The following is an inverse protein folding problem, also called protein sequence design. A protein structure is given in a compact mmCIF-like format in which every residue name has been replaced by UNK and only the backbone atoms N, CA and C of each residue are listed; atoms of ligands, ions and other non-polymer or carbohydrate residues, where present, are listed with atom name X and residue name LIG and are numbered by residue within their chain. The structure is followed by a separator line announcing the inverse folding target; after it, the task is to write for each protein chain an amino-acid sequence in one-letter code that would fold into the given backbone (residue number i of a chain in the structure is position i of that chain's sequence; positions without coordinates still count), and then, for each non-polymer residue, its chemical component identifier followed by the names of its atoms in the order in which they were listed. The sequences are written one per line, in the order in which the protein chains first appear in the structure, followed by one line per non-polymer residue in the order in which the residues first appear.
data_IF_513941454055
#
_entry.id   IF_513941454055
#
_cell.length_a   1.000
_cell.length_b   1.000
_cell.length_c   1.000
_cell.angle_alpha   90.00
_cell.angle_beta   90.00
_cell.angle_gamma   90.00
#
_symmetry.space_group_name_H-M   'P 1'
#
loop_
_entity.id
_entity.type
_entity.pdbx_description
1 polymer ?
#
# COMPACT_ATOMS: atom_id res chain seq x y z
N UNK A 1 -6.89 23.15 -6.74
CA UNK A 1 -6.48 21.93 -6.72
C UNK A 1 -6.68 21.42 -7.72
N UNK A 2 -5.97 20.60 -8.72
CA UNK A 2 -5.88 19.56 -8.96
C UNK A 2 -6.00 18.27 -9.20
N UNK A 3 -6.83 16.92 -9.36
CA UNK A 3 -7.11 15.98 -9.14
C UNK A 3 -7.12 15.45 -10.07
N UNK A 4 -6.34 13.83 -10.32
CA UNK A 4 -6.34 13.51 -11.60
C UNK A 4 -6.68 11.52 -11.11
N UNK A 5 -7.66 11.26 -11.41
CA UNK A 5 -8.56 9.72 -10.88
C UNK A 5 -7.62 9.08 -12.26
N UNK A 6 -7.50 7.55 -11.99
CA UNK A 6 -7.07 6.79 -12.50
C UNK A 6 -7.82 5.49 -12.69
N UNK A 7 -8.05 5.30 -13.65
CA UNK A 7 -8.39 3.68 -13.80
C UNK A 7 -8.23 3.06 -14.61
N UNK A 8 -7.90 1.90 -14.57
CA UNK A 8 -7.56 0.79 -16.15
C UNK A 8 -8.55 0.82 -17.32
N UNK A 9 -9.53 0.70 -16.70
CA UNK A 9 -10.93 0.85 -17.60
C UNK A 9 -11.84 2.39 -18.12
N UNK A 10 -11.22 2.12 -19.44
CA UNK A 10 -11.76 2.87 -20.07
C UNK A 10 -12.85 3.67 -20.10
N UNK A 11 -13.92 2.60 -20.03
CA UNK A 11 -15.64 2.71 -19.36
C UNK A 11 -15.77 3.28 -18.48
N UNK A 12 -15.30 3.16 -17.22
CA UNK A 12 -14.83 4.09 -15.86
C UNK A 12 -14.38 5.34 -16.25
N UNK A 13 -13.16 5.59 -16.49
CA UNK A 13 -12.87 6.71 -16.76
C UNK A 13 -13.79 7.73 -17.32
N UNK A 14 -14.24 7.21 -18.79
CA UNK A 14 -15.34 8.09 -19.25
C UNK A 14 -16.61 8.50 -18.92
N UNK A 15 -17.19 7.36 -17.38
CA UNK A 15 -18.64 8.06 -17.01
C UNK A 15 -18.33 8.48 -15.67
N UNK A 16 -16.51 8.33 -15.23
CA UNK A 16 -16.48 9.80 -14.06
C UNK A 16 -16.01 10.67 -15.01
N UNK A 17 -15.44 11.01 -16.12
CA UNK A 17 -14.96 12.25 -16.73
C UNK A 17 -16.88 12.97 -17.21
N UNK A 18 -17.64 11.98 -17.82
CA UNK A 18 -18.82 12.67 -18.00
C UNK A 18 -19.74 13.32 -16.62
N UNK A 19 -19.30 12.44 -15.63
CA UNK A 19 -20.05 13.06 -14.25
C UNK A 19 -19.29 14.28 -13.88
N UNK A 20 -17.98 14.20 -13.73
CA UNK A 20 -17.61 15.49 -13.46
C UNK A 20 -17.81 16.99 -14.55
N UNK A 21 -17.78 17.16 -15.71
CA UNK A 21 -18.16 17.70 -16.49
C UNK A 21 -20.10 17.80 -16.53
N UNK A 22 -20.83 17.39 -16.09
CA UNK A 22 -22.01 17.39 -15.69
C UNK A 22 -22.40 18.18 -14.11
N UNK A 23 -21.50 18.10 -13.48
CA UNK A 23 -21.52 18.52 -11.63
C UNK A 23 -21.06 19.97 -11.81
N UNK A 24 -19.75 19.87 -12.61
CA UNK A 24 -18.79 21.19 -12.96
C UNK A 24 -17.89 21.13 -12.06
N UNK A 25 -17.49 20.07 -11.82
CA UNK A 25 -16.16 19.79 -11.00
C UNK A 25 -14.55 20.31 -11.77
N UNK A 26 -14.57 21.55 -11.55
CA UNK A 26 -13.18 22.44 -11.59
C UNK A 26 -11.94 21.53 -11.68
N UNK A 27 -10.95 21.32 -11.64
CA UNK A 27 -10.02 20.71 -11.72
C UNK A 27 -9.51 19.50 -11.49
N UNK A 28 -10.84 18.69 -11.75
CA UNK A 28 -10.97 17.17 -11.72
C UNK A 28 -11.04 16.48 -12.83
N UNK A 29 -9.84 15.75 -13.52
CA UNK A 29 -9.82 14.79 -14.99
C UNK A 29 -9.39 13.12 -14.30
N UNK A 30 -9.94 12.59 -15.61
CA UNK A 30 -10.09 11.11 -15.14
C UNK A 30 -9.16 10.84 -16.66
N UNK A 31 -8.11 9.66 -16.04
CA UNK A 31 -7.32 9.66 -17.36
C UNK A 31 -7.34 7.98 -17.44
N UNK A 32 -7.23 7.11 -18.46
CA UNK A 32 -7.25 5.73 -18.53
C UNK A 32 -5.67 5.65 -18.36
N UNK A 33 -5.27 4.47 -16.90
CA UNK A 33 -3.88 4.08 -16.86
C UNK A 33 -3.70 3.32 -16.13
N UNK A 34 -2.49 2.90 -15.79
CA UNK A 34 -2.28 2.01 -14.53
C UNK A 34 -1.63 3.25 -13.51
N UNK A 35 -1.44 2.89 -12.03
CA UNK A 35 -1.02 3.84 -11.43
C UNK A 35 0.70 3.33 -11.68
N UNK A 36 0.91 2.05 -11.69
CA UNK A 36 2.10 1.46 -11.82
C UNK A 36 2.92 2.07 -12.85
N UNK A 37 3.97 3.20 -12.75
CA UNK A 37 4.89 3.85 -13.80
C UNK A 37 4.17 5.13 -14.76
N UNK A 38 2.85 5.76 -13.82
CA UNK A 38 2.23 7.01 -14.46
C UNK A 38 2.86 7.35 -13.81
N UNK A 39 3.42 8.73 -15.17
CA UNK A 39 4.13 10.17 -14.86
C UNK A 39 2.88 11.16 -15.08
N UNK A 40 2.87 11.83 -13.60
CA UNK A 40 2.17 13.09 -13.15
C UNK A 40 2.15 14.00 -13.76
N UNK A 41 3.40 14.51 -14.66
CA UNK A 41 3.62 15.55 -15.28
C UNK A 41 4.13 16.86 -14.65
N UNK A 42 4.35 16.32 -13.27
CA UNK A 42 4.59 17.78 -12.19
C UNK A 42 4.79 16.71 -10.59
N UNK A 43 4.77 17.99 -9.70
CA UNK A 43 4.84 16.96 -8.21
C UNK A 43 3.85 16.63 -7.96
N UNK A 44 3.37 15.65 -7.34
CA UNK A 44 2.23 14.97 -6.46
C UNK A 44 2.16 15.52 -4.99
N UNK A 45 1.16 16.17 -4.69
CA UNK A 45 0.71 16.25 -3.16
C UNK A 45 0.88 15.56 -2.15
N UNK A 46 -0.01 14.42 -2.72
CA UNK A 46 -1.10 13.81 -1.87
C UNK A 46 -1.19 12.60 -3.13
N UNK A 47 -1.24 11.11 -2.90
CA UNK A 47 -1.82 9.93 -3.30
C UNK A 47 -3.08 9.19 -2.34
N UNK A 48 -4.36 9.14 -3.07
CA UNK A 48 -5.26 7.96 -2.65
C UNK A 48 -5.49 6.96 -3.41
N UNK A 49 -5.77 6.15 -2.56
CA UNK A 49 -5.93 4.49 -3.10
C UNK A 49 -7.21 4.16 -2.48
N UNK A 50 -8.49 4.28 -2.94
CA UNK A 50 -9.57 3.24 -2.71
C UNK A 50 -10.20 2.34 -3.89
N UNK A 51 -10.20 1.06 -2.57
CA UNK A 51 -10.27 -0.11 -3.59
C UNK A 51 -9.81 -0.73 -4.66
N UNK A 52 -8.41 -0.27 -4.34
CA UNK A 52 -6.92 -1.03 -5.13
C UNK A 52 -6.88 -2.04 -4.45
N UNK A 53 -7.55 -3.09 -4.80
CA UNK A 53 -7.58 -4.44 -4.22
C UNK A 53 -6.44 -5.18 -4.49
N UNK A 54 -5.66 -6.15 -3.70
CA UNK A 54 -4.87 -7.09 -3.39
C UNK A 54 -3.37 -5.97 -3.65
N UNK A 55 -2.51 -6.70 -4.52
CA UNK A 55 -1.20 -5.91 -5.10
C UNK A 55 -1.34 -4.67 -5.33
N UNK A 56 -2.79 -4.03 -6.25
CA UNK A 56 -3.00 -3.13 -6.63
C UNK A 56 -2.52 -1.55 -5.83
N UNK A 57 -3.10 -2.07 -4.52
CA UNK A 57 -2.52 -1.40 -3.22
C UNK A 57 -1.36 -1.46 -2.88
N UNK A 58 -0.34 -2.01 -3.12
CA UNK A 58 0.88 -2.30 -3.20
C UNK A 58 1.60 -1.13 -4.32
N UNK A 59 1.21 -1.59 -5.40
CA UNK A 59 1.44 -0.76 -6.65
C UNK A 59 1.65 0.67 -5.92
N UNK A 60 0.10 1.04 -5.87
CA UNK A 60 0.07 2.78 -5.58
C UNK A 60 0.93 3.48 -4.28
N UNK A 61 1.60 2.32 -3.54
CA UNK A 61 1.60 2.78 -2.02
C UNK A 61 3.18 2.58 -2.88
N UNK A 62 3.71 1.86 -3.65
CA UNK A 62 5.23 2.14 -4.18
C UNK A 62 5.48 3.25 -4.93
N UNK A 63 3.87 3.50 -6.34
CA UNK A 63 4.13 4.42 -6.86
C UNK A 63 3.97 6.21 -6.13
N UNK A 64 3.64 6.35 -5.50
CA UNK A 64 3.55 7.54 -4.22
C UNK A 64 4.58 7.73 -3.56
N UNK A 65 5.59 6.74 -3.01
CA UNK A 65 7.01 6.56 -2.74
C UNK A 65 7.78 7.25 -3.58
N UNK A 66 7.88 6.90 -5.02
CA UNK A 66 8.60 7.27 -5.90
C UNK A 66 8.36 8.87 -6.57
N UNK A 67 7.07 9.01 -6.24
CA UNK A 67 7.06 10.35 -6.63
C UNK A 67 7.45 11.50 -5.12
N UNK A 68 7.32 10.50 -4.21
CA UNK A 68 7.82 11.12 -3.11
C UNK A 68 6.53 12.47 -1.85
N UNK A 69 5.72 11.90 -2.39
CA UNK A 69 4.53 12.78 -2.04
C UNK A 69 4.60 13.08 -0.67
N UNK A 70 3.83 13.97 -0.18
CA UNK A 70 3.73 14.57 1.19
C UNK A 70 2.80 13.42 1.75
N UNK A 71 1.84 12.95 1.52
CA UNK A 71 0.58 12.48 2.19
C UNK A 71 0.25 11.25 1.22
N UNK A 72 0.00 10.13 1.99
CA UNK A 72 -0.16 8.45 1.30
C UNK A 72 -1.89 8.52 2.03
N UNK A 73 -2.83 8.02 1.22
CA UNK A 73 -4.11 7.38 1.88
C UNK A 73 -4.07 6.44 1.36
N UNK A 74 -4.17 4.84 1.90
CA UNK A 74 -4.35 3.84 1.08
C UNK A 74 -5.44 3.30 1.78
N UNK A 75 -6.82 2.38 1.57
CA UNK A 75 -7.77 2.03 1.99
C UNK A 75 -7.86 0.74 1.50
N UNK A 76 -7.10 -0.43 2.08
CA UNK A 76 -6.90 -1.84 1.77
C UNK A 76 -8.38 -2.32 1.62
N UNK A 77 -8.82 -3.15 1.02
CA UNK A 77 -10.18 -3.32 1.41
C UNK A 77 -9.88 -5.41 0.85
N UNK A 78 -9.53 -5.87 0.01
CA UNK A 78 -9.48 -7.37 0.22
C UNK A 78 -7.68 -7.81 -0.67
N UNK A 79 -7.29 -8.95 0.51
CA UNK A 79 -6.20 -9.29 -0.19
C UNK A 79 -5.73 -10.60 0.17
N UNK A 80 -5.03 -11.19 -0.89
CA UNK A 80 -4.77 -12.47 -0.91
C UNK A 80 -2.93 -13.27 -0.87
N UNK A 81 -2.09 -12.10 -1.18
CA UNK A 81 -0.96 -12.11 -1.43
C UNK A 81 -0.69 -13.32 -0.14
N UNK A 82 -0.44 -12.46 1.25
CA UNK A 82 -0.29 -13.25 2.36
C UNK A 82 -1.11 -14.73 2.58
N UNK A 83 -2.41 -14.69 2.40
CA UNK A 83 -3.49 -15.99 2.97
C UNK A 83 -2.52 -17.29 1.98
N UNK A 84 -2.20 -16.98 0.93
CA UNK A 84 -1.65 -17.85 0.36
C UNK A 84 0.01 -18.14 0.83
N UNK A 85 0.63 -17.43 0.96
CA UNK A 85 2.08 -17.20 2.14
C UNK A 85 2.38 -17.86 3.07
N UNK A 86 1.30 -17.72 4.12
CA UNK A 86 1.47 -18.09 5.72
C UNK A 86 1.21 -19.25 5.51
N UNK A 87 2.06 -20.03 6.35
CA UNK A 87 1.90 -21.56 6.38
C UNK A 87 1.12 -21.51 8.04
N UNK A 88 0.18 -22.38 7.54
CA UNK A 88 -0.67 -22.92 8.92
C UNK A 88 0.07 -23.15 10.21
N UNK A 89 1.57 -23.55 10.01
CA UNK A 89 2.09 -23.71 11.29
C UNK A 89 2.92 -22.39 12.04
N UNK A 90 2.55 -21.45 11.33
CA UNK A 90 2.80 -19.87 11.89
C UNK A 90 2.36 -19.87 13.23
N UNK A 91 0.74 -20.05 13.15
CA UNK A 91 0.20 -19.59 14.25
C UNK A 91 -1.32 -21.11 14.25
N UNK A 92 -0.98 -22.16 14.46
CA UNK A 92 -1.76 -23.31 14.39
C UNK A 92 -3.02 -23.33 15.05
N UNK A 93 -3.00 -22.67 15.95
CA UNK A 93 -4.62 -22.60 17.15
C UNK A 93 -5.20 -21.14 16.10
N UNK A 94 -5.23 -20.34 15.49
CA UNK A 94 -5.40 -19.38 14.94
C UNK A 94 -5.77 -19.37 13.05
N UNK A 95 -4.69 -20.27 12.38
CA UNK A 95 -4.49 -20.35 11.22
C UNK A 95 -5.47 -21.70 10.73
N UNK A 96 -5.57 -22.26 11.60
CA UNK A 96 -6.43 -23.61 11.04
C UNK A 96 -7.84 -23.43 10.47
N UNK A 97 -8.61 -22.38 10.97
CA UNK A 97 -10.00 -21.88 9.79
C UNK A 97 -9.74 -21.09 8.61
N UNK A 98 -9.98 -21.37 7.93
CA UNK A 98 -10.15 -19.79 6.81
C UNK A 98 -9.88 -18.83 7.00
N UNK A 99 -11.39 -18.82 7.39
CA UNK A 99 -11.65 -17.31 7.66
C UNK A 99 -11.07 -16.52 8.65
N UNK A 100 -10.30 -16.95 9.88
CA UNK A 100 -9.17 -16.96 10.54
C UNK A 100 -8.14 -16.35 10.23
N UNK A 101 -7.49 -17.22 9.06
CA UNK A 101 -6.30 -17.09 8.36
C UNK A 101 -6.80 -16.08 6.98
N UNK A 102 -7.82 -15.98 6.51
CA UNK A 102 -8.03 -14.65 5.65
C UNK A 102 -8.29 -13.04 6.48
N UNK A 103 -8.44 -13.09 7.41
CA UNK A 103 -8.67 -11.92 8.27
C UNK A 103 -7.26 -11.71 8.98
N UNK A 104 -6.79 -12.39 9.31
CA UNK A 104 -5.12 -12.07 10.21
C UNK A 104 -4.33 -12.05 8.79
N UNK A 105 -4.33 -12.77 7.49
CA UNK A 105 -3.63 -12.49 6.49
C UNK A 105 -3.85 -11.24 5.98
N UNK A 106 -4.99 -10.78 5.97
CA UNK A 106 -5.29 -8.99 5.46
C UNK A 106 -4.88 -8.21 6.22
N UNK A 107 -4.86 -8.31 8.00
CA UNK A 107 -4.20 -7.52 8.80
C UNK A 107 -2.31 -7.53 8.70
N UNK A 108 -1.93 -8.33 8.82
CA UNK A 108 -0.80 -8.99 8.61
C UNK A 108 -0.83 -8.04 7.29
N UNK A 109 -0.54 -8.39 6.26
CA UNK A 109 -0.73 -7.07 4.81
C UNK A 109 -0.26 -5.83 5.39
N UNK A 110 -1.24 -5.60 5.67
CA UNK A 110 -1.18 -3.85 6.26
C UNK A 110 -0.67 -3.50 7.44
N UNK A 111 -0.47 -4.58 8.12
CA UNK A 111 1.16 -3.88 9.30
C UNK A 111 2.27 -4.21 8.70
N UNK A 112 2.80 -4.93 7.79
CA UNK A 112 3.79 -4.70 6.19
C UNK A 112 4.10 -3.53 5.99
N UNK A 113 2.70 -3.35 5.39
CA UNK A 113 2.86 -2.00 4.74
C UNK A 113 2.85 -0.96 5.41
N UNK A 114 2.29 -0.61 6.29
CA UNK A 114 2.99 0.48 7.50
C UNK A 114 4.12 0.32 7.96
N UNK A 115 4.76 -0.80 8.38
CA UNK A 115 6.26 -0.89 8.45
C UNK A 115 7.00 -0.46 7.52
N UNK A 116 6.67 -0.91 6.59
CA UNK A 116 7.70 -0.65 4.88
C UNK A 116 7.77 0.54 4.74
N UNK A 117 6.07 1.91 4.91
CA UNK A 117 6.21 2.70 4.81
C UNK A 117 6.85 3.95 5.79
N UNK A 118 6.93 3.23 7.02
CA UNK A 118 8.06 3.86 8.23
C UNK A 118 9.74 3.65 7.54
N UNK A 119 9.82 2.54 6.98
CA UNK A 119 11.43 2.57 6.92
C UNK A 119 11.86 3.02 5.64
N UNK A 120 10.69 3.40 4.77
CA UNK A 120 11.09 4.36 3.41
C UNK A 120 10.73 6.18 4.03
N UNK A 121 10.56 6.45 5.09
CA UNK A 121 10.71 7.84 5.77
C UNK A 121 8.88 8.42 5.84
N UNK A 122 8.09 7.67 5.88
CA UNK A 122 6.87 8.07 6.16
C UNK A 122 6.39 7.57 7.66
N UNK A 123 5.82 8.19 8.68
CA UNK A 123 5.12 8.02 9.55
C UNK A 123 3.68 7.77 9.22
N UNK A 124 3.46 6.71 9.60
CA UNK A 124 2.07 5.47 9.66
C UNK A 124 1.74 5.16 10.50
N UNK A 125 -0.01 5.38 10.35
CA UNK A 125 -0.63 5.55 11.66
C UNK A 125 -1.84 5.05 10.53
N UNK A 126 -2.28 3.02 10.85
CA UNK A 126 -3.35 2.15 10.89
C UNK A 126 -4.99 2.56 11.59
N UNK A 127 -5.40 3.57 10.69
CA UNK A 127 -6.69 4.20 11.45
C UNK A 127 -8.07 3.56 11.66
N UNK A 128 -8.82 3.68 11.82
CA UNK A 128 -10.50 3.26 11.06
C UNK A 128 -11.18 4.69 10.64
N UNK A 129 -11.23 4.17 8.99
CA UNK A 129 -12.10 5.09 8.33
C UNK A 129 -13.35 5.41 8.41
N UNK A 130 -14.17 3.98 8.29
CA UNK A 130 -16.01 3.69 8.56
C UNK A 130 -16.18 3.21 9.79
N UNK A 131 -16.89 3.36 10.21
CA UNK A 131 -17.42 2.26 11.46
C UNK A 131 -18.20 0.70 10.62
N UNK A 132 -17.38 0.22 11.20
CA UNK A 132 -18.15 -1.42 11.11
C UNK A 132 -19.54 -2.20 10.61
N UNK A 133 -20.51 -0.89 11.23
CA UNK A 133 -21.68 -1.26 10.79
C UNK A 133 -21.86 -1.07 9.58
N UNK A 134 -21.01 -0.56 8.65
CA UNK A 134 -20.92 0.25 7.31
C UNK A 134 -20.59 -0.89 6.58
N UNK A 135 -19.25 -1.44 6.86
CA UNK A 135 -18.48 -1.82 6.33
C UNK A 135 -17.18 -3.02 7.28
N UNK A 136 -16.83 -4.04 6.97
CA UNK A 136 -16.32 -5.08 7.91
C UNK A 136 -14.02 -4.63 6.79
N UNK A 137 -14.71 -3.41 5.97
CA UNK A 137 -13.17 -3.06 5.71
C UNK A 137 -13.00 -1.46 5.74
N UNK A 138 -12.68 -1.60 7.31
CA UNK A 138 -12.60 -0.32 7.73
C UNK A 138 -11.03 0.07 8.35
N UNK A 139 -10.21 -0.18 7.46
CA UNK A 139 -8.72 0.84 8.23
C UNK A 139 -8.47 1.58 6.86
N UNK A 140 -7.71 2.45 7.03
CA UNK A 140 -6.77 3.46 6.27
C UNK A 140 -5.65 3.84 6.98
N UNK A 141 -4.73 2.89 6.06
CA UNK A 141 -3.26 3.59 5.83
C UNK A 141 -3.02 4.76 5.91
N UNK A 142 -2.84 5.55 6.87
CA UNK A 142 -2.31 7.21 6.66
C UNK A 142 -0.96 7.53 7.15
N UNK A 143 -0.31 7.82 5.77
CA UNK A 143 1.28 8.04 5.81
C UNK A 143 1.27 9.45 5.50
N UNK A 144 2.70 9.99 6.68
CA UNK A 144 2.89 11.26 6.15
C UNK A 144 4.33 11.36 6.16
N UNK A 145 4.82 11.89 5.12
CA UNK A 145 6.13 11.88 4.84
C UNK A 145 6.69 12.82 5.81
N UNK A 146 8.13 12.08 6.22
CA UNK A 146 8.90 12.91 7.55
C UNK A 146 10.35 12.63 7.28
N UNK A 147 11.28 13.96 7.47
CA UNK A 147 12.54 14.27 7.15
C UNK A 147 13.35 13.62 8.37
N UNK A 148 12.70 12.90 9.08
CA UNK A 148 13.26 12.70 10.26
C UNK A 148 13.49 10.82 10.04
N UNK A 149 14.91 9.98 10.10
CA UNK A 149 14.21 9.07 10.17
C UNK A 149 13.63 8.25 11.09
N UNK A 150 12.99 7.12 11.22
CA UNK A 150 12.04 6.75 12.02
C UNK A 150 13.13 5.32 12.58
N UNK A 151 13.91 5.52 13.68
CA UNK A 151 14.15 4.34 14.52
C UNK A 151 13.73 3.24 14.33
N UNK A 152 14.67 2.46 14.32
CA UNK A 152 14.42 0.79 14.16
C UNK A 152 13.23 0.57 13.07
N UNK A 153 13.15 0.91 12.45
CA UNK A 153 11.73 0.71 10.99
C UNK A 153 12.38 -0.37 10.52
N UNK A 154 12.98 -0.28 9.87
CA UNK A 154 13.78 -1.12 8.90
C UNK A 154 14.02 -2.68 9.87
N UNK A 155 14.20 -2.86 11.20
CA UNK A 155 14.26 -3.44 11.99
C UNK A 155 13.15 -4.18 12.69
N UNK A 156 12.03 -3.26 12.61
CA UNK A 156 10.66 -3.88 12.92
C UNK A 156 9.83 -4.61 11.66
N UNK A 157 10.08 -3.90 10.56
CA UNK A 157 9.31 -4.79 9.36
C UNK A 157 10.58 -5.99 9.22
N UNK A 158 11.76 -6.41 9.25
CA UNK A 158 12.10 -7.77 9.13
C UNK A 158 11.81 -8.40 10.12
N UNK A 159 11.84 -7.95 11.45
CA UNK A 159 11.82 -8.84 12.89
C UNK A 159 9.93 -8.65 12.22
N UNK A 160 9.46 -8.65 12.52
CA UNK A 160 7.85 -8.45 11.53
C UNK A 160 7.69 -9.97 10.12
N UNK A 161 8.50 -9.39 9.14
CA UNK A 161 8.15 -10.13 8.46
C UNK A 161 8.88 -11.94 8.51
N UNK A 162 9.92 -11.97 9.17
CA UNK A 162 10.75 -13.07 9.38
C UNK A 162 9.46 -13.79 11.09
N UNK A 163 8.53 -13.31 11.60
CA UNK A 163 8.04 -13.49 12.30
C UNK A 163 6.79 -14.53 11.56
N UNK A 164 6.36 -14.12 10.51
CA UNK A 164 5.46 -14.39 9.74
C UNK A 164 5.93 -15.42 8.76
N UNK A 165 7.40 -15.86 8.89
CA UNK A 165 7.70 -16.94 8.11
C UNK A 165 8.28 -16.90 6.42
N UNK A 166 7.89 -15.11 5.65
CA UNK A 166 7.90 -14.50 4.95
C UNK A 166 8.81 -14.73 4.34
N UNK A 167 9.23 -14.77 3.26
CA UNK A 167 10.62 -14.62 1.79
C UNK A 167 10.40 -13.32 1.30
N UNK A 168 9.65 -12.93 1.01
CA UNK A 168 8.93 -11.92 -0.66
C UNK A 168 7.74 -12.00 0.14
N UNK A 169 7.59 -10.36 -0.35
CA UNK A 169 6.19 -9.21 -0.10
C UNK A 169 6.37 -8.43 -1.37
N UNK A 170 4.73 -8.58 -1.89
CA UNK A 170 4.88 -7.67 -3.08
C UNK A 170 5.68 -6.15 -3.11
N UNK A 171 4.98 -5.31 -1.94
CA UNK A 171 5.62 -4.26 -1.74
C UNK A 171 7.01 -3.64 -1.81
N UNK A 172 7.63 -5.09 -1.21
CA UNK A 172 9.21 -4.64 -0.32
C UNK A 172 9.58 -4.43 -1.49
N UNK A 173 9.52 -5.48 -2.81
CA UNK A 173 9.93 -5.99 -4.00
C UNK A 173 9.90 -4.46 -5.14
N UNK A 174 8.68 -3.84 -5.00
CA UNK A 174 8.17 -2.79 -5.94
C UNK A 174 9.57 -1.56 -5.81
N UNK A 175 9.80 -1.57 -4.00
CA UNK A 175 10.35 -0.60 -3.70
C UNK A 175 11.85 -0.94 -3.76
N UNK A 176 12.15 -2.09 -3.55
CA UNK A 176 14.15 -2.33 -4.21
C UNK A 176 14.37 -2.63 -5.28
N UNK A 177 13.36 -2.78 -6.66
CA UNK A 177 13.84 -2.67 -7.65
C UNK A 177 14.14 -1.56 -8.43
N UNK A 178 14.05 -0.63 -7.48
CA UNK A 178 14.31 0.59 -7.63
C UNK A 178 15.61 0.86 -6.85
N UNK A 179 17.06 1.24 -6.63
CA UNK A 179 17.93 1.20 -6.45
C UNK A 179 18.46 2.53 -5.26
N UNK A 180 17.37 3.40 -5.03
CA UNK A 180 17.70 4.99 -4.81
C UNK A 180 16.85 4.75 -3.26
N UNK A 181 16.20 3.71 -2.61
CA UNK A 181 15.59 4.15 -1.01
C UNK A 181 16.38 3.06 0.12
N UNK A 182 17.62 3.39 -0.23
CA UNK A 182 18.26 2.98 1.12
C UNK A 182 17.91 1.54 1.91
N UNK A 183 17.22 0.73 1.10
CA UNK A 183 16.73 -0.99 1.66
C UNK A 183 17.85 -1.46 2.06
N UNK A 184 19.29 -1.05 1.71
CA UNK A 184 20.11 -2.47 1.37
C UNK A 184 20.13 -3.67 2.83
N UNK A 185 19.17 -4.33 2.34
CA UNK A 185 19.06 -5.71 3.37
C UNK A 185 20.36 -6.50 2.96
N UNK A 186 21.25 -6.25 4.39
CA UNK A 186 22.43 -7.12 4.14
C UNK A 186 21.91 -8.59 3.80
N UNK A 187 23.13 -8.75 2.38
CA UNK A 187 22.35 -10.11 1.84
C UNK A 187 23.57 -11.39 2.73
N UNK A 188 23.11 -11.92 3.38
CA UNK A 188 23.59 -13.23 4.16
C UNK A 188 25.01 -13.78 3.41
N UNK A 189 25.01 -13.91 2.45
CA UNK A 189 25.99 -14.76 1.20
C UNK A 189 27.14 -14.03 0.93
N UNK A 190 27.44 -13.09 1.63
CA UNK A 190 28.65 -12.09 1.58
C UNK A 190 29.29 -12.34 2.73
N UNK A 191 30.87 -13.01 3.06
CA UNK A 191 31.61 -12.96 3.97
C UNK A 191 32.33 -11.39 4.39
N UNK A 192 32.39 -11.20 5.82
CA UNK A 192 32.99 -9.62 5.65
C UNK A 192 34.87 -9.52 5.27
#
# INVERSE_FOLDING_TARGET
VEIIGLDLKDEVVRDCQRISEKLGCRGLRFEVGDIAGYSAGGPVDMSVSLHACDTATDAAIAQAVRWRVKVILAVPCCQHELFNLLSDETLPGLLRHGILKERFAALATDALRAALLEAVGYRTQVVEFIDLEHTPKNLLLRAIRTDRPIADALDRYTALKSQLGLKAFTLEQLLQAEHDLGLAVSDPSVPA
#
